data_IF_139750443197
#
_entry.id   IF_139750443197
#
_cell.length_a   1.000
_cell.length_b   1.000
_cell.length_c   1.000
_cell.angle_alpha   90.00
_cell.angle_beta   90.00
_cell.angle_gamma   90.00
#
_symmetry.space_group_name_H-M   'P 1'
#
loop_
_entity.id
_entity.type
_entity.pdbx_description
1 polymer ?
#
# COMPACT_ATOMS: atom_id res chain seq x y z
N UNK A 1 -3.25 20.22 6.90
CA UNK A 1 -2.27 19.25 6.35
C UNK A 1 -1.14 19.32 8.07
N UNK A 2 -0.89 20.67 8.23
CA UNK A 2 0.22 20.07 9.74
C UNK A 2 -0.17 19.23 10.33
N UNK A 3 -1.61 18.89 11.15
CA UNK A 3 -1.76 18.16 11.85
C UNK A 3 -1.26 16.54 11.57
N UNK A 4 -1.60 16.53 10.24
CA UNK A 4 -1.25 15.04 9.32
C UNK A 4 -0.29 14.52 9.42
N UNK A 5 0.70 15.72 9.28
CA UNK A 5 2.23 14.92 9.25
C UNK A 5 2.58 15.09 10.60
N UNK A 6 2.35 15.94 11.42
CA UNK A 6 2.70 15.79 13.18
C UNK A 6 2.24 14.37 13.88
N UNK A 7 1.19 13.95 13.66
CA UNK A 7 0.03 13.22 14.11
C UNK A 7 0.04 11.64 13.83
N UNK A 8 0.75 11.15 14.76
CA UNK A 8 1.32 9.72 13.60
C UNK A 8 0.18 8.91 13.39
N UNK A 9 0.02 7.76 12.64
CA UNK A 9 -1.05 6.44 12.42
C UNK A 9 -1.28 5.95 13.43
N UNK A 10 -2.14 6.02 14.39
CA UNK A 10 -2.28 5.47 15.80
C UNK A 10 -3.05 4.07 14.94
N UNK A 11 -3.64 3.85 14.05
CA UNK A 11 -4.19 2.09 13.91
C UNK A 11 -5.36 2.07 14.47
N UNK A 12 -5.70 1.21 15.20
CA UNK A 12 -6.84 0.21 16.04
C UNK A 12 -6.05 0.87 17.67
N UNK A 13 -5.10 1.19 17.61
CA UNK A 13 -4.12 1.59 18.80
C UNK A 13 -5.04 3.30 19.52
N UNK A 14 -5.43 3.59 20.44
CA UNK A 14 -5.52 4.54 21.29
C UNK A 14 -4.52 5.59 21.99
N UNK A 15 -4.18 6.58 22.26
CA UNK A 15 -3.03 7.56 22.84
C UNK A 15 -3.85 7.71 24.29
N UNK A 16 -3.68 7.30 25.50
CA UNK A 16 -4.04 7.18 26.84
C UNK A 16 -3.67 8.35 27.68
N UNK A 17 -4.22 9.35 27.81
CA UNK A 17 -3.87 10.73 28.76
C UNK A 17 -4.59 10.91 29.52
N UNK A 18 -4.29 11.29 30.77
CA UNK A 18 -4.95 11.88 32.19
C UNK A 18 -6.91 11.68 31.75
N UNK A 19 -6.18 10.03 32.00
CA UNK A 19 -7.75 9.02 31.91
C UNK A 19 -8.76 9.39 30.92
N UNK A 20 -8.49 10.02 29.80
CA UNK A 20 -8.68 10.19 28.50
C UNK A 20 -8.52 9.33 27.11
N UNK A 21 -9.28 8.41 26.63
CA UNK A 21 -8.48 7.88 25.35
C UNK A 21 -9.27 8.44 23.84
N UNK A 22 -7.57 8.55 23.64
CA UNK A 22 -7.52 9.70 22.64
C UNK A 22 -7.32 8.70 21.02
N UNK A 23 -8.09 8.65 19.84
CA UNK A 23 -8.05 8.73 18.59
C UNK A 23 -7.50 9.62 17.77
N UNK A 24 -6.93 9.35 17.11
CA UNK A 24 -6.16 9.99 15.99
C UNK A 24 -6.82 11.13 15.69
N UNK A 25 -8.20 11.47 15.06
CA UNK A 25 -8.82 12.55 14.43
C UNK A 25 -9.72 12.99 15.80
N UNK A 26 -9.32 12.53 16.98
CA UNK A 26 -9.56 13.63 17.82
C UNK A 26 -8.35 14.60 18.77
N UNK A 27 -7.06 13.75 18.60
CA UNK A 27 -5.96 14.74 18.36
C UNK A 27 -5.82 15.79 17.58
N UNK A 28 -6.16 15.24 16.19
CA UNK A 28 -6.36 16.17 15.09
C UNK A 28 -7.65 17.54 15.16
N UNK A 29 -8.52 17.13 15.95
CA UNK A 29 -9.47 18.05 16.45
C UNK A 29 -9.38 18.93 17.45
N UNK A 30 -8.36 18.23 18.38
CA UNK A 30 -7.84 19.10 19.68
C UNK A 30 -6.40 20.32 19.31
N UNK A 31 -5.66 19.73 18.01
CA UNK A 31 -4.72 20.58 17.01
C UNK A 31 -5.31 21.54 16.78
N UNK A 32 -6.24 21.80 16.09
CA UNK A 32 -6.99 22.36 15.36
C UNK A 32 -7.88 23.58 16.20
N UNK A 33 -8.47 22.86 17.46
CA UNK A 33 -9.09 24.08 18.50
C UNK A 33 -7.75 24.90 19.25
N UNK A 34 -6.91 24.20 19.46
CA UNK A 34 -5.56 24.74 20.06
C UNK A 34 -4.72 25.96 19.24
N UNK A 35 -4.90 25.37 17.85
CA UNK A 35 -4.17 26.09 16.72
C UNK A 35 -5.13 27.38 16.87
N UNK A 36 -6.37 27.54 16.40
CA UNK A 36 -7.40 28.16 16.55
C UNK A 36 -7.10 29.94 17.85
N UNK A 37 -7.31 29.10 18.70
CA UNK A 37 -6.96 30.26 19.97
C UNK A 37 -5.43 31.19 20.12
N UNK A 38 -4.65 30.23 20.12
CA UNK A 38 -3.17 30.63 19.86
C UNK A 38 -3.56 31.95 18.82
N UNK A 39 -4.10 31.59 17.41
CA UNK A 39 -4.17 32.93 16.54
C UNK A 39 -5.49 34.15 16.63
N UNK A 40 -6.58 33.46 17.34
CA UNK A 40 -7.23 34.26 18.25
C UNK A 40 -7.39 34.22 19.85
N UNK A 41 -6.22 34.73 20.67
CA UNK A 41 -6.52 34.79 22.23
C UNK A 41 -7.98 35.16 22.27
N UNK A 42 -8.24 34.77 23.22
CA UNK A 42 -9.95 35.43 23.79
C UNK A 42 -9.87 36.73 24.74
N UNK A 43 -11.00 37.51 23.99
CA UNK A 43 -10.56 38.59 24.71
C UNK A 43 -10.92 38.85 26.26
N UNK A 44 -10.86 39.97 26.81
CA UNK A 44 -10.39 39.75 27.97
C UNK A 44 -11.91 39.56 28.79
N UNK A 45 -11.81 38.34 30.07
CA UNK A 45 -13.13 38.13 30.31
C UNK A 45 -13.71 36.42 29.49
N UNK A 46 -13.58 36.40 28.24
CA UNK A 46 -13.72 35.78 27.42
C UNK A 46 -13.29 33.89 27.83
N UNK A 47 -14.60 33.29 28.26
CA UNK A 47 -13.73 31.98 28.42
C UNK A 47 -13.47 30.53 27.50
N UNK A 48 -12.77 30.03 27.38
CA UNK A 48 -12.51 29.19 25.82
C UNK A 48 -13.73 28.09 26.25
N UNK A 49 -14.98 27.67 25.22
CA UNK A 49 -15.95 26.64 25.43
C UNK A 49 -14.76 25.36 25.52
N UNK A 50 -15.38 24.71 26.48
CA UNK A 50 -14.33 23.11 26.45
C UNK A 50 -15.60 22.29 26.38
N UNK A 51 -15.07 21.34 26.49
CA UNK A 51 -15.73 19.47 26.52
C UNK A 51 -16.59 19.93 25.32
N UNK A 52 -17.81 19.59 26.23
CA UNK A 52 -18.96 19.23 25.23
C UNK A 52 -19.84 20.64 24.76
N UNK A 53 -19.21 21.80 25.68
CA UNK A 53 -19.83 23.25 25.10
C UNK A 53 -19.24 23.89 23.47
N UNK A 54 -18.64 22.92 23.10
CA UNK A 54 -17.70 23.87 21.70
C UNK A 54 -18.42 22.58 21.13
N UNK A 55 -18.93 21.73 20.86
CA UNK A 55 -19.51 20.93 20.08
C UNK A 55 -20.99 21.22 19.89
N UNK A 56 -21.46 20.91 18.78
CA UNK A 56 -22.71 21.33 18.16
C UNK A 56 -23.73 19.87 19.15
N UNK A 57 -24.58 20.44 19.96
CA UNK A 57 -25.58 19.62 20.37
C UNK A 57 -27.43 20.10 20.12
N UNK A 58 -28.11 19.77 20.25
CA UNK A 58 -28.95 19.94 20.21
C UNK A 58 -29.93 21.27 20.56
N UNK A 59 -29.29 21.16 21.98
CA UNK A 59 -29.02 23.02 22.45
C UNK A 59 -28.60 23.77 22.34
N UNK A 60 -27.54 23.78 22.27
CA UNK A 60 -26.17 24.37 21.82
C UNK A 60 -25.88 24.77 20.03
N UNK A 61 -25.75 25.82 19.25
CA UNK A 61 -25.01 25.58 18.30
C UNK A 61 -23.34 25.53 17.88
N UNK A 62 -22.99 24.87 19.43
CA UNK A 62 -21.21 24.76 19.45
C UNK A 62 -20.94 26.07 18.73
N UNK A 63 -19.12 26.17 19.18
CA UNK A 63 -18.56 27.01 18.22
C UNK A 63 -18.38 26.91 16.68
N UNK A 64 -18.27 27.73 16.37
CA UNK A 64 -18.60 27.94 14.41
C UNK A 64 -16.64 27.34 13.93
N UNK A 65 -15.74 27.63 14.80
CA UNK A 65 -13.89 27.23 14.76
C UNK A 65 -13.97 26.16 14.98
N UNK A 66 -15.06 25.13 15.76
CA UNK A 66 -14.79 23.69 16.57
C UNK A 66 -14.77 22.89 15.11
N UNK A 67 -13.94 21.88 15.38
CA UNK A 67 -14.11 20.89 14.13
C UNK A 67 -14.38 19.63 14.85
N UNK A 68 -15.61 19.10 14.69
CA UNK A 68 -15.99 17.22 15.39
C UNK A 68 -15.13 16.61 14.48
N UNK A 69 -14.60 15.30 15.49
CA UNK A 69 -13.92 14.30 15.03
C UNK A 69 -14.64 13.51 13.54
N UNK A 70 -16.00 13.23 12.99
CA UNK A 70 -16.31 13.29 12.08
C UNK A 70 -16.41 14.07 10.92
N UNK A 71 -16.16 15.35 10.73
CA UNK A 71 -15.48 16.82 10.10
C UNK A 71 -14.22 16.20 9.33
N UNK A 72 -13.37 16.06 10.79
CA UNK A 72 -12.03 15.83 10.24
C UNK A 72 -11.70 14.37 9.34
N UNK A 73 -12.63 13.54 9.97
CA UNK A 73 -12.48 12.26 9.00
C UNK A 73 -13.15 12.23 7.71
N UNK A 74 -13.76 12.95 7.36
CA UNK A 74 -14.49 13.39 6.16
C UNK A 74 -13.83 14.03 5.29
N UNK A 75 -13.26 15.49 6.34
CA UNK A 75 -11.72 16.18 5.18
C UNK A 75 -10.65 15.08 5.27
N UNK A 76 -10.36 14.50 5.95
CA UNK A 76 -9.03 13.36 5.33
C UNK A 76 -9.42 12.42 4.39
N UNK A 77 -10.95 12.07 4.50
CA UNK A 77 -11.05 10.91 3.52
C UNK A 77 -11.21 12.08 1.61
N UNK A 78 -11.48 13.42 1.77
CA UNK A 78 -11.36 13.82 0.31
C UNK A 78 -9.64 14.26 -0.07
N UNK A 79 -8.57 14.32 0.93
CA UNK A 79 -7.54 14.37 1.03
C UNK A 79 -6.67 12.67 0.68
N UNK A 80 -7.29 11.79 1.04
CA UNK A 80 -6.99 10.52 0.44
C UNK A 80 -7.45 10.84 -1.28
N UNK A 81 -8.14 11.21 -1.32
CA UNK A 81 -8.46 11.35 -3.46
C UNK A 81 -7.31 12.00 -3.40
N UNK A 82 -6.59 13.53 -3.34
CA UNK A 82 -5.92 13.82 -3.89
C UNK A 82 -4.70 13.83 -3.24
N UNK A 83 -4.38 12.57 -2.72
CA UNK A 83 -2.75 12.45 -2.27
C UNK A 83 -2.79 11.15 -2.13
N UNK A 84 -3.13 10.16 -3.14
CA UNK A 84 -3.19 8.90 -3.15
C UNK A 84 -1.97 8.35 -2.79
N UNK A 85 -0.75 8.54 -3.16
CA UNK A 85 0.48 8.19 -2.54
C UNK A 85 1.23 8.75 -1.18
N UNK A 86 0.39 9.38 -0.57
CA UNK A 86 0.58 10.31 0.65
C UNK A 86 0.60 9.23 1.81
N UNK A 87 1.27 8.61 2.70
CA UNK A 87 1.22 7.47 3.59
C UNK A 87 0.77 8.20 4.69
N UNK A 88 0.74 9.41 5.36
CA UNK A 88 0.03 10.04 6.27
C UNK A 88 -1.22 10.31 5.83
N UNK A 89 -1.99 9.92 4.72
CA UNK A 89 -2.99 10.20 4.34
C UNK A 89 -3.82 8.77 4.36
N UNK A 90 -3.25 7.75 4.40
CA UNK A 90 -3.34 6.21 4.38
C UNK A 90 -3.41 5.94 5.86
N UNK A 91 -4.90 5.38 5.79
CA UNK A 91 -4.76 4.10 7.00
C UNK A 91 -4.39 2.88 6.15
N UNK A 92 -3.15 2.16 7.01
CA UNK A 92 -2.60 0.64 6.84
C UNK A 92 -3.97 -0.36 6.53
N UNK A 93 -5.15 -0.07 5.78
CA UNK A 93 -5.79 -1.18 5.72
C UNK A 93 -5.48 -2.60 6.17
N UNK A 94 -5.64 -3.32 7.10
CA UNK A 94 -5.23 -4.42 7.59
C UNK A 94 -5.81 -5.71 6.22
N UNK A 95 -5.27 -6.23 5.20
CA UNK A 95 -5.88 -6.85 4.80
C UNK A 95 -4.60 -7.77 3.98
N UNK A 96 -4.03 -8.34 5.07
CA UNK A 96 -2.94 -9.52 4.71
C UNK A 96 -3.19 -9.76 5.85
N UNK A 97 -3.85 -11.50 5.91
CA UNK A 97 -3.75 -12.21 7.06
C UNK A 97 -2.01 -12.38 7.42
N UNK A 98 -1.21 -12.82 6.67
CA UNK A 98 -0.23 -12.79 7.12
C UNK A 98 0.50 -12.12 8.07
N UNK A 99 -0.01 -10.99 8.18
CA UNK A 99 0.90 -9.93 8.91
C UNK A 99 0.31 -10.15 10.90
N UNK A 100 -0.59 -11.33 10.94
CA UNK A 100 -0.60 -11.73 12.47
C UNK A 100 0.58 -12.44 13.43
N UNK A 101 1.82 -12.79 12.37
CA UNK A 101 2.83 -13.66 13.01
C UNK A 101 3.82 -12.83 13.63
N UNK A 102 4.26 -11.61 12.89
CA UNK A 102 5.18 -11.05 12.98
C UNK A 102 5.00 -9.40 13.77
N UNK A 103 3.54 -9.53 13.98
CA UNK A 103 2.98 -7.84 14.50
C UNK A 103 3.66 -7.71 16.08
N UNK A 104 3.74 -9.24 16.77
CA UNK A 104 3.80 -8.89 18.15
C UNK A 104 5.16 -8.01 18.65
N UNK A 105 6.34 -8.50 17.70
CA UNK A 105 7.44 -7.76 18.34
C UNK A 105 7.52 -6.37 17.74
N UNK A 106 6.94 -5.76 16.67
CA UNK A 106 7.27 -4.14 16.34
C UNK A 106 6.07 -3.51 17.19
N UNK A 107 5.05 -3.98 17.50
CA UNK A 107 3.81 -3.32 18.80
C UNK A 107 4.31 -2.81 19.95
N UNK A 108 5.57 -2.47 20.05
CA UNK A 108 5.77 -1.88 21.42
C UNK A 108 6.48 -0.43 21.33
N UNK A 109 6.51 0.37 19.91
CA UNK A 109 6.15 1.79 20.04
C UNK A 109 5.54 2.57 20.83
N UNK A 110 5.50 2.40 22.39
CA UNK A 110 4.20 2.80 23.40
C UNK A 110 4.30 4.01 22.69
N UNK A 111 3.10 4.31 22.30
CA UNK A 111 2.76 6.33 21.71
C UNK A 111 2.66 7.00 23.15
N UNK A 112 2.68 6.22 24.63
CA UNK A 112 2.84 7.16 25.71
C UNK A 112 3.79 7.96 25.95
N UNK A 113 5.02 7.96 25.07
CA UNK A 113 6.03 8.66 24.98
C UNK A 113 5.91 9.69 24.20
N UNK A 114 5.36 9.59 23.42
CA UNK A 114 5.17 10.73 22.20
C UNK A 114 4.85 11.98 22.26
N UNK A 115 5.70 12.93 22.14
CA UNK A 115 5.79 14.54 22.46
C UNK A 115 4.78 15.56 21.95
N UNK A 116 4.85 14.84 20.36
CA UNK A 116 3.71 15.40 19.97
C UNK A 116 2.37 15.37 20.66
N UNK A 117 2.26 13.91 20.95
CA UNK A 117 0.61 13.38 21.25
C UNK A 117 0.43 13.51 22.55
N UNK A 118 1.85 14.46 23.82
CA UNK A 118 1.52 14.39 24.79
C UNK A 118 0.96 15.51 24.88
N UNK A 119 1.53 16.41 24.18
CA UNK A 119 1.58 18.28 24.01
C UNK A 119 0.34 18.55 23.42
N UNK A 120 -0.35 18.01 22.47
CA UNK A 120 -2.03 18.01 22.13
C UNK A 120 -2.68 17.82 23.62
N UNK A 121 -2.37 16.40 23.90
CA UNK A 121 -3.63 16.29 25.10
C UNK A 121 -3.23 17.07 26.38
N UNK A 122 -2.24 17.62 26.68
CA UNK A 122 -1.81 18.67 27.38
C UNK A 122 -2.77 20.76 27.35
N UNK A 123 -2.99 20.20 25.95
CA UNK A 123 -3.69 21.39 25.76
C UNK A 123 -2.42 22.76 24.68
N UNK A 124 -1.27 22.27 24.47
CA UNK A 124 -0.28 23.06 23.76
C UNK A 124 -0.19 22.99 22.12
N UNK A 125 0.40 23.30 21.65
CA UNK A 125 0.73 23.14 20.33
C UNK A 125 2.23 22.39 20.68
N UNK A 126 2.12 21.24 19.92
CA UNK A 126 3.90 20.56 19.94
C UNK A 126 4.85 21.70 19.36
N UNK A 127 6.05 21.65 19.81
CA UNK A 127 7.27 22.55 19.65
C UNK A 127 7.89 21.67 18.34
N UNK A 128 7.75 20.32 17.23
CA UNK A 128 7.95 19.15 16.64
C UNK A 128 7.31 20.30 15.42
N UNK A 129 7.87 20.21 14.32
CA UNK A 129 7.67 20.88 13.48
C UNK A 129 7.86 19.87 11.91
N UNK A 130 6.71 19.56 11.21
CA UNK A 130 6.83 18.35 10.07
C UNK A 130 7.55 18.93 9.49
N UNK A 131 8.65 17.75 9.12
CA UNK A 131 9.88 17.76 8.03
C UNK A 131 9.20 17.83 6.68
N UNK A 132 9.26 19.54 6.26
CA UNK A 132 8.60 19.62 4.92
C UNK A 132 8.93 19.28 3.93
N UNK A 133 10.24 19.49 3.92
CA UNK A 133 11.54 19.38 2.70
C UNK A 133 11.51 17.40 2.18
N UNK A 134 11.37 16.73 3.19
CA UNK A 134 11.04 15.44 3.53
C UNK A 134 9.23 15.27 2.66
N UNK A 135 8.76 16.01 2.94
CA UNK A 135 7.32 15.42 2.33
C UNK A 135 6.84 16.56 0.83
N UNK A 136 7.71 17.59 1.03
CA UNK A 136 7.72 18.27 -0.30
C UNK A 136 8.35 17.38 -1.64
N UNK A 137 9.68 16.64 -1.04
CA UNK A 137 9.98 15.42 -2.28
C UNK A 137 9.00 14.58 -2.24
N UNK A 138 8.50 13.86 -1.40
CA UNK A 138 7.68 12.83 -1.25
C UNK A 138 6.02 12.87 -2.93
N UNK A 139 5.79 14.52 -2.65
CA UNK A 139 4.82 15.34 -3.34
C UNK A 139 5.74 15.26 -4.50
N UNK A 140 6.48 15.95 -4.85
CA UNK A 140 6.88 15.98 -6.16
C UNK A 140 7.57 14.60 -7.09
N UNK A 141 8.07 13.47 -6.09
CA UNK A 141 8.77 11.89 -6.86
C UNK A 141 7.13 11.30 -7.45
N UNK A 142 5.77 12.30 -7.09
CA UNK A 142 4.76 11.58 -7.80
C UNK A 142 4.29 12.13 -9.06
N UNK A 143 4.89 13.46 -9.08
CA UNK A 143 5.01 14.42 -10.42
C UNK A 143 6.07 13.64 -10.89
N UNK A 144 7.45 12.89 -10.87
CA UNK A 144 8.29 12.29 -11.44
C UNK A 144 7.64 10.70 -12.28
N UNK A 145 7.05 10.28 -11.80
CA UNK A 145 6.15 8.86 -11.95
C UNK A 145 5.35 9.50 -13.07
N UNK A 146 5.93 9.45 -14.34
CA UNK A 146 5.45 9.65 -15.84
C UNK A 146 4.96 8.07 -16.20
N UNK A 147 4.82 7.30 -16.01
CA UNK A 147 4.30 5.64 -16.25
C UNK A 147 3.91 4.91 -14.89
N UNK A 148 2.57 4.58 -15.07
CA UNK A 148 2.16 3.34 -14.21
C UNK A 148 1.84 2.06 -14.43
N UNK A 149 2.77 1.13 -14.73
CA UNK A 149 2.20 0.08 -15.66
C UNK A 149 0.92 -0.34 -14.36
N UNK A 150 -0.12 -0.35 -15.05
CA UNK A 150 -1.39 -1.02 -14.76
C UNK A 150 -1.55 -2.91 -14.52
N UNK A 151 -0.76 -3.52 -15.93
CA UNK A 151 -0.20 -4.70 -15.69
C UNK A 151 0.67 -5.03 -16.80
N UNK A 152 1.31 -6.27 -16.05
CA UNK A 152 2.59 -6.91 -16.91
C UNK A 152 2.14 -8.22 -17.18
N UNK A 153 2.87 -8.06 -18.26
CA UNK A 153 2.50 -9.74 -19.25
C UNK A 153 3.59 -10.71 -18.88
N UNK A 154 3.99 -11.58 -18.12
CA UNK A 154 5.35 -12.39 -18.33
C UNK A 154 4.97 -13.24 -19.53
N UNK A 155 5.70 -13.27 -20.06
CA UNK A 155 6.32 -14.46 -21.04
C UNK A 155 7.79 -15.63 -20.83
N UNK A 156 7.33 -16.40 -20.70
CA UNK A 156 8.03 -17.35 -20.35
C UNK A 156 8.26 -18.09 -21.64
N UNK A 157 9.70 -18.82 -22.41
CA UNK A 157 9.53 -19.63 -23.49
C UNK A 157 10.50 -20.53 -23.32
N UNK A 158 10.46 -21.73 -23.70
CA UNK A 158 11.36 -22.79 -23.54
C UNK A 158 12.01 -23.45 -24.74
N UNK A 159 13.16 -23.82 -24.91
CA UNK A 159 13.61 -24.31 -26.52
C UNK A 159 13.33 -25.74 -26.58
N UNK A 160 12.73 -26.13 -25.41
CA UNK A 160 12.34 -27.56 -25.40
C UNK A 160 10.90 -27.89 -25.49
N UNK A 161 10.75 -26.67 -25.82
CA UNK A 161 8.51 -26.64 -26.64
C UNK A 161 8.44 -26.27 -27.95
N UNK A 162 7.64 -27.04 -28.87
CA UNK A 162 7.14 -26.84 -29.91
C UNK A 162 6.15 -26.10 -30.28
N UNK A 163 5.36 -24.93 -30.99
CA UNK A 163 4.23 -25.08 -31.26
C UNK A 163 4.25 -24.78 -32.04
N UNK A 164 2.48 -25.62 -32.51
CA UNK A 164 1.89 -25.61 -33.52
C UNK A 164 0.47 -25.18 -33.72
N UNK A 165 0.18 -24.04 -34.63
CA UNK A 165 -1.30 -23.77 -34.98
C UNK A 165 -2.38 -25.21 -35.49
N UNK A 166 -3.17 -25.64 -34.39
CA UNK A 166 -4.12 -26.41 -34.87
C UNK A 166 -5.49 -25.26 -35.35
N UNK A 167 -5.94 -25.83 -36.41
CA UNK A 167 -7.83 -25.21 -36.27
C UNK A 167 -8.57 -26.30 -35.57
N UNK A 168 -9.24 -25.76 -34.52
CA UNK A 168 -9.92 -26.95 -34.13
C UNK A 168 -11.65 -26.29 -33.93
N UNK A 169 -12.44 -26.86 -35.04
CA UNK A 169 -13.70 -26.90 -35.39
C UNK A 169 -14.07 -26.58 -33.44
N UNK A 170 -15.19 -25.49 -33.36
CA UNK A 170 -15.75 -25.45 -31.82
C UNK A 170 -17.52 -25.51 -32.60
N UNK A 171 -17.63 -26.51 -31.75
CA UNK A 171 -19.36 -26.37 -31.28
C UNK A 171 -20.29 -25.70 -32.24
N UNK A 172 -19.72 -24.49 -32.51
CA UNK A 172 -20.82 -23.50 -33.67
C UNK A 172 -20.89 -23.44 -35.02
N UNK A 173 -19.13 -24.31 -35.14
CA UNK A 173 -18.96 -24.43 -36.61
C UNK A 173 -17.76 -23.34 -37.23
N UNK A 174 -17.00 -22.63 -36.34
CA UNK A 174 -16.48 -21.53 -35.94
C UNK A 174 -14.97 -22.17 -35.90
N UNK A 175 -14.14 -21.50 -36.51
CA UNK A 175 -12.65 -22.91 -36.65
C UNK A 175 -12.03 -21.58 -36.04
N UNK A 176 -11.90 -22.38 -34.50
CA UNK A 176 -10.92 -21.52 -33.61
C UNK A 176 -9.54 -22.20 -34.02
N UNK A 177 -8.63 -20.94 -33.89
CA UNK A 177 -7.05 -21.06 -34.39
C UNK A 177 -6.70 -21.50 -32.16
N UNK A 178 -6.12 -22.79 -32.47
CA UNK A 178 -5.75 -22.89 -30.91
C UNK A 178 -4.16 -23.46 -31.36
N UNK A 179 -3.12 -22.78 -30.29
CA UNK A 179 -1.98 -23.03 -30.18
C UNK A 179 -1.43 -24.19 -29.54
N UNK A 180 -0.84 -25.81 -30.00
CA UNK A 180 -0.86 -26.68 -29.36
C UNK A 180 0.48 -26.83 -29.30
N UNK A 181 0.72 -27.11 -27.88
CA UNK A 181 2.35 -27.49 -27.33
C UNK A 181 2.14 -28.79 -26.99
N UNK A 182 3.75 -28.91 -27.90
CA UNK A 182 4.42 -30.13 -27.93
C UNK A 182 5.56 -30.57 -27.27
N UNK A 183 6.42 -31.16 -26.57
CA UNK A 183 7.79 -31.44 -26.78
C UNK A 183 8.55 -31.81 -27.92
N UNK A 184 10.00 -31.93 -27.66
CA UNK A 184 10.24 -32.38 -29.04
C UNK A 184 10.49 -33.39 -29.60
N UNK A 185 9.93 -34.39 -29.21
CA UNK A 185 9.13 -35.88 -29.35
C UNK A 185 8.28 -35.94 -30.06
N UNK A 186 7.32 -34.61 -29.42
CA UNK A 186 5.81 -34.58 -30.82
C UNK A 186 4.92 -35.04 -29.37
N UNK A 187 5.16 -35.07 -27.97
CA UNK A 187 4.36 -35.83 -27.21
C UNK A 187 3.68 -34.24 -26.84
N UNK A 188 2.36 -34.23 -26.78
CA UNK A 188 1.59 -33.28 -26.25
C UNK A 188 2.53 -32.82 -25.07
N UNK A 189 2.22 -31.26 -24.44
CA UNK A 189 2.74 -30.82 -23.53
C UNK A 189 1.20 -31.16 -22.34
N UNK A 190 1.26 -31.52 -21.01
CA UNK A 190 0.04 -32.05 -20.33
C UNK A 190 -0.08 -31.09 -19.69
N UNK A 191 -1.04 -31.06 -18.36
CA UNK A 191 -1.12 -30.25 -17.00
C UNK A 191 0.30 -30.34 -16.19
N UNK A 192 0.28 -31.66 -16.06
CA UNK A 192 1.65 -32.08 -15.36
C UNK A 192 2.87 -31.71 -15.62
N UNK A 193 3.64 -31.44 -16.87
CA UNK A 193 4.45 -30.24 -17.47
C UNK A 193 4.15 -28.85 -17.39
N UNK A 194 3.14 -28.58 -17.86
CA UNK A 194 2.82 -27.12 -17.35
C UNK A 194 1.22 -26.85 -16.66
N UNK A 195 1.25 -26.80 -15.50
CA UNK A 195 -0.33 -26.42 -14.27
C UNK A 195 -0.99 -25.57 -14.59
N UNK A 196 -0.77 -24.73 -15.56
CA UNK A 196 -0.76 -23.73 -16.13
C UNK A 196 -1.71 -23.83 -17.33
N UNK A 197 -1.53 -25.08 -18.53
CA UNK A 197 -2.13 -25.16 -19.77
C UNK A 197 -3.37 -24.77 -19.83
N UNK A 198 -4.26 -25.34 -19.09
CA UNK A 198 -5.55 -24.89 -19.31
C UNK A 198 -6.02 -23.60 -19.76
N UNK A 199 -5.37 -22.62 -18.22
CA UNK A 199 -5.50 -21.01 -18.40
C UNK A 199 -5.09 -20.27 -19.33
N UNK A 200 -3.97 -21.34 -20.38
CA UNK A 200 -3.61 -20.20 -21.56
C UNK A 200 -4.39 -21.42 -22.55
N UNK A 201 -4.94 -21.95 -22.96
CA UNK A 201 -5.86 -22.13 -24.11
C UNK A 201 -6.44 -21.42 -24.22
N UNK A 202 -6.70 -21.07 -25.47
CA UNK A 202 -7.57 -20.66 -25.97
C UNK A 202 -7.72 -18.64 -25.93
N UNK A 203 -6.58 -18.24 -25.43
CA UNK A 203 -6.45 -16.57 -25.10
C UNK A 203 -5.71 -16.77 -26.40
N UNK A 204 -6.27 -15.40 -26.88
CA UNK A 204 -5.60 -14.70 -28.61
C UNK A 204 -4.33 -14.52 -28.82
N UNK A 205 -3.48 -15.34 -29.02
CA UNK A 205 -2.06 -14.75 -29.37
C UNK A 205 -1.72 -14.18 -30.27
N UNK A 206 -2.64 -13.23 -30.61
CA UNK A 206 -2.14 -12.33 -32.31
C UNK A 206 -1.79 -11.05 -32.23
N UNK A 207 -1.98 -10.65 -30.73
CA UNK A 207 -1.04 -9.76 -30.22
C UNK A 207 0.32 -9.76 -29.75
N UNK A 208 1.09 -10.78 -29.54
CA UNK A 208 1.98 -11.13 -29.35
C UNK A 208 3.02 -10.64 -29.93
N UNK A 209 4.57 -10.05 -29.07
CA UNK A 209 5.65 -10.01 -29.86
C UNK A 209 6.27 -10.82 -30.47
N UNK A 210 6.67 -11.21 -31.60
CA UNK A 210 6.89 -12.27 -32.81
C UNK A 210 8.18 -11.87 -33.23
N UNK A 211 9.04 -12.80 -32.81
CA UNK A 211 10.95 -13.05 -32.73
C UNK A 211 10.94 -13.67 -34.66
N UNK A 212 10.43 -12.86 -35.46
CA UNK A 212 10.66 -13.05 -36.80
C UNK A 212 9.09 -13.73 -37.31
N UNK A 213 9.92 -15.13 -38.05
CA UNK A 213 8.42 -16.10 -38.16
C UNK A 213 7.60 -17.19 -36.96
N UNK A 214 8.57 -17.15 -36.40
CA UNK A 214 8.68 -18.14 -35.34
C UNK A 214 7.71 -17.84 -34.31
N UNK A 215 6.54 -18.36 -33.79
CA UNK A 215 5.57 -17.81 -32.59
C UNK A 215 6.40 -18.61 -31.45
N UNK A 216 7.81 -17.77 -31.25
CA UNK A 216 8.16 -18.03 -29.51
C UNK A 216 7.23 -17.55 -28.70
N UNK A 217 6.35 -18.47 -28.20
CA UNK A 217 5.85 -18.00 -26.14
C UNK A 217 5.09 -19.27 -26.16
N UNK A 218 5.63 -19.95 -25.18
CA UNK A 218 4.75 -20.75 -24.13
C UNK A 218 5.03 -20.12 -22.94
N UNK A 219 3.74 -19.63 -22.07
CA UNK A 219 3.94 -19.09 -20.75
C UNK A 219 3.58 -17.80 -20.66
N UNK A 220 1.87 -17.70 -21.21
CA UNK A 220 1.69 -16.44 -20.25
C UNK A 220 0.91 -16.40 -19.06
N UNK A 221 1.90 -16.83 -18.47
CA UNK A 221 1.50 -17.30 -16.89
C UNK A 221 0.61 -16.39 -16.04
N UNK A 222 1.20 -15.38 -16.13
CA UNK A 222 1.15 -13.79 -14.93
C UNK A 222 0.51 -12.86 -16.06
N UNK A 223 -0.42 -13.09 -16.33
CA UNK A 223 -1.23 -11.67 -16.26
C UNK A 223 -1.13 -10.94 -14.60
N UNK A 224 -0.89 -10.38 -13.98
CA UNK A 224 -0.56 -9.64 -12.79
C UNK A 224 -1.21 -7.95 -12.97
N UNK A 225 -2.27 -7.56 -12.44
CA UNK A 225 -3.23 -6.29 -12.12
C UNK A 225 -1.93 -5.64 -11.05
N UNK A 226 -0.83 -5.19 -11.72
CA UNK A 226 -0.05 -4.25 -10.89
C UNK A 226 -0.86 -3.03 -9.75
N UNK A 227 -1.22 -3.07 -8.73
CA UNK A 227 -0.97 -2.06 -7.91
C UNK A 227 0.34 -1.83 -6.96
N UNK A 228 0.29 -0.57 -7.43
CA UNK A 228 1.71 0.15 -6.90
C UNK A 228 1.47 0.33 -4.97
N UNK A 229 1.74 -0.77 -4.42
CA UNK A 229 1.83 -0.91 -2.91
C UNK A 229 3.10 -0.13 -2.44
N UNK A 230 3.13 0.45 -1.64
CA UNK A 230 3.93 1.04 -0.62
C UNK A 230 5.12 0.38 -0.47
N UNK A 231 6.61 0.32 -0.70
CA UNK A 231 7.68 -0.89 -0.57
C UNK A 231 7.46 -0.62 0.98
N UNK A 232 6.94 -2.27 1.44
CA UNK A 232 7.65 -2.62 3.14
C UNK A 232 9.16 -2.30 3.06
N UNK A 233 9.43 -2.77 4.38
CA UNK A 233 10.71 -2.30 4.79
C UNK A 233 11.46 -3.14 4.29
N UNK A 234 12.72 -3.35 3.75
CA UNK A 234 14.00 -4.71 3.68
C UNK A 234 13.70 -5.69 4.78
N UNK A 235 13.99 -4.89 5.51
CA UNK A 235 13.71 -5.72 7.24
C UNK A 235 12.34 -6.94 6.90
N UNK A 236 11.12 -6.22 6.65
CA UNK A 236 9.94 -6.75 6.40
C UNK A 236 10.18 -8.15 5.38
N UNK A 237 10.71 -7.48 4.34
CA UNK A 237 10.38 -8.43 3.41
C UNK A 237 11.46 -9.58 3.65
N UNK A 238 12.57 -9.17 4.01
CA UNK A 238 13.15 -10.13 4.24
C UNK A 238 12.96 -11.38 5.21
N UNK A 239 12.39 -11.04 6.88
CA UNK A 239 11.53 -11.50 7.07
C UNK A 239 10.57 -12.40 6.50
N UNK A 240 9.93 -11.81 5.54
CA UNK A 240 8.56 -12.70 5.05
C UNK A 240 9.32 -13.51 3.91
N UNK A 241 10.10 -13.41 3.07
CA UNK A 241 10.74 -14.64 2.62
C UNK A 241 11.04 -15.79 3.50
N UNK A 242 11.61 -15.36 5.08
CA UNK A 242 12.20 -16.03 5.72
C UNK A 242 11.53 -17.09 6.06
N UNK A 243 10.12 -17.00 6.30
CA UNK A 243 8.92 -18.05 6.42
C UNK A 243 8.49 -18.37 5.57
N UNK A 244 8.15 -17.90 3.90
CA UNK A 244 7.19 -17.92 3.18
C UNK A 244 8.39 -18.84 2.24
N UNK A 245 9.12 -18.67 1.88
CA UNK A 245 9.97 -18.81 0.71
C UNK A 245 11.52 -19.54 1.37
N UNK A 246 11.82 -20.23 1.86
CA UNK A 246 13.18 -20.47 2.72
C UNK A 246 13.99 -21.10 1.51
N UNK A 247 13.69 -21.66 0.72
CA UNK A 247 14.54 -22.60 0.10
C UNK A 247 15.15 -21.39 -0.76
N UNK A 248 14.36 -20.29 -1.47
CA UNK A 248 14.42 -18.93 -2.07
C UNK A 248 15.54 -18.25 -1.74
N UNK A 249 15.42 -17.84 -0.06
CA UNK A 249 16.36 -17.20 0.53
C UNK A 249 17.68 -18.09 0.44
N UNK A 250 17.49 -19.29 1.06
CA UNK A 250 18.75 -19.94 0.94
C UNK A 250 19.65 -19.46 -0.50
N UNK A 251 18.89 -19.99 -1.70
CA UNK A 251 19.40 -20.05 -2.69
C UNK A 251 19.80 -18.41 -2.81
N UNK A 252 19.42 -17.33 -3.02
CA UNK A 252 19.38 -15.91 -2.94
C UNK A 252 20.89 -15.54 -1.97
N UNK A 253 20.94 -16.24 -0.83
CA UNK A 253 22.33 -16.19 -0.15
C UNK A 253 23.48 -16.73 -0.34
N UNK A 254 23.46 -18.22 -1.12
CA UNK A 254 24.24 -18.17 -1.27
C UNK A 254 24.58 -17.62 -2.66
N UNK A 255 23.80 -17.41 -3.20
CA UNK A 255 24.65 -16.30 -4.40
C UNK A 255 25.31 -14.80 -4.03
N UNK A 256 24.71 -14.03 -2.85
CA UNK A 256 25.12 -12.95 -2.96
C UNK A 256 26.45 -13.46 -2.14
N UNK A 257 26.75 -14.82 -1.19
CA UNK A 257 28.17 -14.88 -0.58
C UNK A 257 28.94 -15.67 -1.76
N UNK A 258 28.79 -16.05 -2.87
CA UNK A 258 29.65 -16.26 -3.94
C UNK A 258 30.20 -14.69 -4.59
N UNK A 259 29.34 -14.11 -4.48
CA UNK A 259 29.61 -12.51 -5.26
C UNK A 259 30.85 -12.15 -4.64
N UNK A 260 30.87 -12.31 -3.08
CA UNK A 260 31.98 -11.58 -2.37
C UNK A 260 33.37 -12.25 -2.42
N UNK A 261 32.78 -13.49 -2.80
CA UNK A 261 34.36 -14.36 -2.92
C UNK A 261 34.95 -13.99 -4.15
N UNK A 262 34.12 -13.49 -5.43
CA UNK A 262 35.08 -13.31 -6.85
C UNK A 262 35.69 -12.21 -6.79
N UNK A 263 35.37 -10.77 -5.69
CA UNK A 263 35.84 -9.97 -5.77
C UNK A 263 36.85 -10.19 -4.58
N UNK A 264 37.61 -10.89 -4.58
CA UNK A 264 39.01 -11.02 -3.02
C UNK A 264 40.33 -11.77 -4.10
#
# INVERSE_FOLDING_TARGET
MVPLLLIPQLGRKKFSSKTILYGRNMLITEYLWIYHWTLHPPRKGERIPSGKQREKTKDSPGHPMFRSRKQVSSHIQVLKGFFPTLSTCKQKDGLDDDKRLVKEEEDTESFKNNRVLISIADGRLPDERPNYEYFSRLLNAENDVFIRPKQCWIFVSSSKVTLKEKHAASEDGTMKKQLVASHPDGLCLTEADYPHLKLNEGKEYKDLPRLGNQPTILLHEYTRSLAQKESSSVKEIAGKWDVRFPELREKLTAALDDVHRQTR
#
